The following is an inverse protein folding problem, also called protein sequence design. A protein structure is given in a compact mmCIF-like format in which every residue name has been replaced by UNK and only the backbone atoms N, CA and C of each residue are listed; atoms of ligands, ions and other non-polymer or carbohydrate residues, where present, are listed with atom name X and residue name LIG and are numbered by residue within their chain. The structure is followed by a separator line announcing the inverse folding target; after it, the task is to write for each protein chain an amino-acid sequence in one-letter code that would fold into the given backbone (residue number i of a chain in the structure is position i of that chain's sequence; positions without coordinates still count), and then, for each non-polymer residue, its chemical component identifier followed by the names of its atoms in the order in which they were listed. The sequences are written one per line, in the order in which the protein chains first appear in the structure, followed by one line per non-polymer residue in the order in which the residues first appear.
data_IF_704487829786
#
_entry.id   IF_704487829786
#
_cell.length_a   1.000
_cell.length_b   1.000
_cell.length_c   1.000
_cell.angle_alpha   90.00
_cell.angle_beta   90.00
_cell.angle_gamma   90.00
#
_symmetry.space_group_name_H-M   'P 1'
#
loop_
_entity.id
_entity.type
_entity.pdbx_description
1 polymer ?
#
# COMPACT_ATOMS: atom_id res chain seq x y z
N UNK A 1 111.44 -56.27 -18.04
CA UNK A 1 111.17 -54.82 -18.55
C UNK A 1 109.96 -55.50 -19.73
N UNK A 2 108.70 -55.67 -19.92
CA UNK A 2 107.82 -54.62 -19.90
C UNK A 2 106.43 -54.99 -18.50
N UNK A 3 105.89 -54.06 -17.99
CA UNK A 3 104.74 -54.31 -17.32
C UNK A 3 103.77 -54.17 -18.82
N UNK A 4 102.65 -55.88 -18.35
CA UNK A 4 101.60 -55.04 -18.79
C UNK A 4 100.80 -55.34 -18.03
N UNK A 5 100.19 -53.94 -18.23
CA UNK A 5 99.34 -53.34 -17.02
C UNK A 5 97.76 -53.78 -17.77
N UNK A 6 97.39 -54.26 -16.92
CA UNK A 6 95.79 -55.37 -17.14
C UNK A 6 95.28 -53.89 -16.78
N UNK A 7 94.32 -53.21 -17.89
CA UNK A 7 93.20 -51.83 -17.80
C UNK A 7 92.33 -53.04 -16.84
N UNK A 8 91.28 -52.36 -16.64
CA UNK A 8 89.79 -52.78 -15.90
C UNK A 8 88.86 -52.70 -17.23
N UNK A 9 88.42 -53.65 -17.37
CA UNK A 9 87.23 -53.42 -18.27
C UNK A 9 86.32 -52.49 -17.77
N UNK A 10 85.50 -51.95 -19.29
CA UNK A 10 84.56 -50.89 -18.60
C UNK A 10 83.58 -51.87 -18.01
N UNK A 11 82.94 -51.34 -16.81
CA UNK A 11 81.62 -52.06 -16.65
C UNK A 11 80.52 -52.14 -17.30
N UNK A 12 80.31 -52.62 -18.27
CA UNK A 12 79.05 -52.25 -19.06
C UNK A 12 77.82 -52.83 -18.01
N UNK A 13 76.44 -51.62 -18.00
CA UNK A 13 75.72 -52.33 -16.58
C UNK A 13 74.51 -53.33 -17.60
N UNK A 14 74.18 -54.54 -17.37
CA UNK A 14 73.45 -55.61 -17.69
C UNK A 14 72.49 -54.77 -18.85
N UNK A 15 72.58 -54.75 -20.11
CA UNK A 15 71.49 -54.30 -21.70
C UNK A 15 70.70 -55.58 -21.36
N UNK A 16 69.68 -55.03 -20.44
CA UNK A 16 68.03 -56.00 -20.26
C UNK A 16 67.45 -56.77 -18.99
N UNK A 17 66.23 -56.01 -18.92
CA UNK A 17 65.84 -56.12 -17.56
C UNK A 17 65.52 -57.60 -17.40
N UNK A 18 66.06 -58.47 -18.28
CA UNK A 18 65.55 -60.35 -17.85
C UNK A 18 66.82 -60.80 -18.51
N UNK A 19 68.37 -60.62 -17.83
CA UNK A 19 69.52 -61.76 -18.63
C UNK A 19 69.77 -62.63 -17.29
N UNK A 20 69.92 -64.21 -17.82
CA UNK A 20 70.46 -64.77 -16.61
C UNK A 20 71.06 -64.53 -15.77
N UNK A 21 71.26 -64.80 -14.31
CA UNK A 21 72.49 -64.80 -13.30
C UNK A 21 73.64 -64.78 -13.91
N UNK A 22 74.44 -64.65 -13.58
CA UNK A 22 75.97 -64.78 -13.92
C UNK A 22 76.24 -66.00 -12.80
N UNK A 23 77.06 -66.81 -13.11
CA UNK A 23 77.45 -67.88 -12.27
C UNK A 23 78.45 -68.13 -11.58
N UNK A 24 79.89 -66.85 -12.57
CA UNK A 24 80.73 -66.20 -11.54
C UNK A 24 80.88 -65.79 -10.42
N UNK A 25 81.35 -65.51 -8.95
CA UNK A 25 81.12 -65.05 -8.01
C UNK A 25 81.34 -63.95 -7.71
N UNK A 26 82.04 -63.23 -8.69
CA UNK A 26 82.47 -61.81 -8.79
C UNK A 26 81.51 -60.98 -9.51
N UNK A 27 80.52 -61.44 -10.64
CA UNK A 27 79.56 -60.82 -11.10
C UNK A 27 78.24 -60.85 -10.03
N UNK A 28 78.48 -62.38 -9.56
CA UNK A 28 77.19 -61.98 -8.34
C UNK A 28 77.19 -61.10 -7.71
N UNK A 29 78.80 -60.88 -7.02
CA UNK A 29 78.64 -59.83 -6.16
C UNK A 29 78.42 -58.43 -6.15
N UNK A 30 78.73 -58.16 -8.13
CA UNK A 30 78.06 -56.69 -8.28
C UNK A 30 76.54 -56.60 -8.84
N UNK A 31 76.05 -57.63 -9.01
CA UNK A 31 74.87 -57.96 -9.20
C UNK A 31 73.77 -57.47 -7.94
N UNK A 32 74.30 -58.11 -6.80
CA UNK A 32 73.73 -58.04 -5.67
C UNK A 32 74.07 -56.60 -5.03
N UNK A 33 74.94 -55.87 -5.19
CA UNK A 33 74.92 -54.56 -4.70
C UNK A 33 74.21 -53.38 -5.66
N UNK A 34 73.76 -53.71 -6.97
CA UNK A 34 73.11 -53.26 -7.90
C UNK A 34 71.17 -53.51 -7.17
N UNK A 35 70.63 -54.56 -6.89
CA UNK A 35 69.39 -54.68 -6.13
C UNK A 35 69.37 -54.20 -5.14
N UNK A 36 70.69 -53.99 -3.65
CA UNK A 36 70.56 -53.24 -2.79
C UNK A 36 70.28 -51.84 -3.03
N UNK A 37 70.94 -51.82 -4.29
CA UNK A 37 70.66 -50.00 -4.43
C UNK A 37 69.05 -49.89 -4.82
N UNK A 38 68.82 -50.55 -5.85
CA UNK A 38 67.44 -50.71 -6.33
C UNK A 38 66.40 -50.66 -4.85
N UNK A 39 66.51 -51.36 -4.03
CA UNK A 39 66.00 -51.58 -2.74
C UNK A 39 65.87 -50.22 -2.45
N UNK A 40 66.64 -49.78 -1.81
CA UNK A 40 67.12 -48.86 -1.11
C UNK A 40 66.57 -47.35 -1.60
N UNK A 41 66.59 -47.63 -2.82
CA UNK A 41 65.41 -46.08 -3.40
C UNK A 41 64.01 -46.67 -3.27
N UNK A 42 63.61 -47.57 -3.75
CA UNK A 42 62.14 -48.45 -3.47
C UNK A 42 61.73 -47.86 -2.33
N UNK A 43 62.47 -48.36 -0.95
CA UNK A 43 62.14 -47.72 0.20
C UNK A 43 61.75 -46.34 0.24
N UNK A 44 62.79 -45.65 -0.39
CA UNK A 44 62.59 -44.20 -0.39
C UNK A 44 61.18 -43.48 -0.93
N UNK A 45 61.09 -44.66 -2.28
CA UNK A 45 59.58 -44.29 -2.52
C UNK A 45 58.26 -44.23 -1.94
N UNK A 46 58.46 -45.36 -1.39
CA UNK A 46 57.36 -45.82 -0.33
C UNK A 46 56.77 -44.77 0.82
N UNK A 47 58.62 -43.95 1.48
CA UNK A 47 58.46 -43.41 2.22
C UNK A 47 57.60 -41.99 2.07
N UNK A 48 57.70 -41.97 0.55
CA UNK A 48 57.22 -40.70 0.61
C UNK A 48 55.89 -40.86 -0.06
N UNK A 49 55.71 -41.82 -0.94
CA UNK A 49 54.20 -42.21 -0.66
C UNK A 49 53.19 -41.95 0.41
N UNK A 50 53.46 -42.84 1.35
CA UNK A 50 52.97 -42.95 2.96
C UNK A 50 52.83 -41.58 2.94
N UNK A 51 54.16 -40.38 3.33
CA UNK A 51 53.58 -39.33 3.02
C UNK A 51 52.80 -38.41 2.59
N UNK A 52 52.24 -39.02 1.45
CA UNK A 52 51.79 -38.31 0.74
C UNK A 52 50.47 -38.49 1.10
N UNK A 53 50.14 -40.07 1.18
CA UNK A 53 49.09 -40.57 1.80
C UNK A 53 48.12 -39.49 2.97
N UNK A 54 49.20 -39.65 3.83
CA UNK A 54 48.74 -38.87 4.77
C UNK A 54 48.25 -36.80 4.90
N UNK A 55 48.90 -36.18 4.24
CA UNK A 55 48.47 -35.25 3.34
C UNK A 55 47.00 -35.22 2.50
N UNK A 56 46.84 -36.29 1.96
CA UNK A 56 45.82 -35.94 1.03
C UNK A 56 44.70 -36.57 2.13
N UNK A 57 45.19 -37.60 3.13
CA UNK A 57 44.11 -37.75 4.39
C UNK A 57 43.41 -36.48 5.65
N UNK A 58 44.43 -35.36 5.50
CA UNK A 58 44.40 -34.45 6.11
C UNK A 58 43.48 -33.36 5.33
N UNK A 59 44.06 -32.93 4.28
CA UNK A 59 42.73 -32.05 3.19
C UNK A 59 41.50 -32.73 2.97
N UNK A 60 41.76 -34.21 2.64
CA UNK A 60 40.24 -34.72 2.41
C UNK A 60 39.16 -34.25 3.60
N UNK A 61 39.66 -34.30 5.15
CA UNK A 61 38.72 -34.47 6.17
C UNK A 61 38.54 -32.46 6.34
N UNK A 62 39.54 -31.93 5.81
CA UNK A 62 39.50 -30.21 6.39
C UNK A 62 38.42 -29.99 5.01
N UNK A 63 38.00 -30.66 3.83
CA UNK A 63 37.17 -30.63 2.17
C UNK A 63 36.10 -30.53 2.95
N UNK A 64 35.80 -32.08 3.57
CA UNK A 64 34.63 -32.25 4.35
C UNK A 64 34.22 -31.57 4.84
N UNK A 65 34.64 -30.90 5.94
CA UNK A 65 34.48 -29.62 6.98
C UNK A 65 33.89 -28.61 6.42
N UNK A 66 34.55 -28.35 5.32
CA UNK A 66 34.10 -26.77 4.70
C UNK A 66 32.94 -26.91 4.15
N UNK A 67 32.79 -28.56 3.24
CA UNK A 67 31.77 -28.75 2.98
C UNK A 67 30.08 -28.69 3.69
N UNK A 68 30.41 -29.13 4.76
CA UNK A 68 29.34 -29.07 6.00
C UNK A 68 28.97 -28.04 6.08
N UNK A 69 29.87 -26.89 6.32
CA UNK A 69 29.97 -25.41 6.44
C UNK A 69 29.20 -24.55 5.88
N UNK A 70 29.69 -25.11 4.54
CA UNK A 70 29.51 -24.10 3.69
C UNK A 70 27.42 -24.76 3.13
N UNK A 71 27.10 -25.96 3.34
CA UNK A 71 25.53 -26.44 3.61
C UNK A 71 24.72 -25.82 4.14
N UNK A 72 26.23 -25.82 6.03
CA UNK A 72 25.20 -25.32 6.47
C UNK A 72 24.20 -23.72 6.85
N UNK A 73 25.30 -22.76 6.19
CA UNK A 73 25.18 -21.76 5.80
C UNK A 73 24.16 -21.25 4.79
N UNK A 74 24.15 -22.03 3.80
CA UNK A 74 23.11 -21.92 2.41
C UNK A 74 21.98 -22.63 3.00
N UNK A 75 21.84 -23.37 4.22
CA UNK A 75 19.89 -23.79 4.92
C UNK A 75 19.85 -22.53 5.41
N UNK A 76 20.51 -22.22 6.05
CA UNK A 76 20.32 -20.59 6.96
C UNK A 76 19.89 -19.48 6.20
N UNK A 77 20.58 -19.44 5.16
CA UNK A 77 20.42 -18.11 4.05
C UNK A 77 18.99 -18.51 3.74
N UNK A 78 18.61 -19.62 2.73
CA UNK A 78 17.26 -20.08 2.77
C UNK A 78 16.17 -19.79 3.78
N UNK A 79 16.59 -19.77 4.79
CA UNK A 79 15.52 -19.47 6.31
C UNK A 79 15.09 -18.45 6.49
N UNK A 80 16.33 -17.75 6.59
CA UNK A 80 16.48 -16.00 6.26
C UNK A 80 15.47 -15.30 5.40
N UNK A 81 15.88 -15.89 4.31
CA UNK A 81 15.45 -15.66 2.78
C UNK A 81 13.80 -15.90 3.23
N UNK A 82 13.14 -16.99 4.03
CA UNK A 82 11.73 -17.48 3.99
C UNK A 82 11.06 -16.42 5.48
N UNK A 83 11.88 -16.52 6.27
CA UNK A 83 11.56 -14.94 7.17
C UNK A 83 11.44 -13.47 6.68
N UNK A 84 12.31 -13.34 6.50
CA UNK A 84 12.26 -11.54 5.31
C UNK A 84 10.39 -11.98 4.35
N UNK A 85 10.42 -12.80 3.53
CA UNK A 85 9.36 -12.34 2.78
C UNK A 85 8.08 -12.33 3.69
N UNK A 86 7.99 -13.71 5.04
CA UNK A 86 6.93 -13.65 6.08
C UNK A 86 6.79 -12.24 6.37
N UNK A 87 7.68 -11.50 6.65
CA UNK A 87 7.41 -11.19 7.45
C UNK A 87 7.68 -9.91 7.10
N UNK A 88 7.73 -9.19 5.53
CA UNK A 88 6.97 -8.68 4.49
C UNK A 88 5.89 -8.29 3.64
N UNK A 89 5.37 -9.80 3.48
CA UNK A 89 4.13 -10.18 3.68
C UNK A 89 3.31 -9.76 4.49
N UNK A 90 3.35 -9.97 6.16
CA UNK A 90 2.95 -9.76 7.12
C UNK A 90 2.37 -8.18 7.38
N UNK A 91 3.46 -7.83 7.34
CA UNK A 91 3.60 -6.28 7.21
C UNK A 91 2.57 -5.14 6.25
N UNK A 92 2.81 -5.89 5.20
CA UNK A 92 1.76 -5.07 3.65
C UNK A 92 0.52 -5.98 4.08
N UNK A 93 -0.07 -7.26 5.18
CA UNK A 93 -1.45 -7.61 5.23
C UNK A 93 -1.89 -6.25 6.33
N UNK A 94 -1.09 -6.12 7.45
CA UNK A 94 -1.11 -5.12 8.31
C UNK A 94 -1.64 -3.73 8.18
N UNK A 95 -0.88 -3.20 7.29
CA UNK A 95 -0.79 -1.85 6.59
C UNK A 95 -2.15 -1.64 5.69
N UNK A 96 -2.63 -2.64 5.29
CA UNK A 96 -3.44 -2.87 4.04
C UNK A 96 -4.78 -2.35 5.31
N UNK A 97 -5.20 -3.26 6.26
CA UNK A 97 -6.60 -3.07 7.24
C UNK A 97 -6.41 -2.13 7.91
N UNK A 98 -5.15 -1.58 8.50
CA UNK A 98 -5.04 -0.22 8.90
C UNK A 98 -5.56 1.22 7.94
N UNK A 99 -5.26 0.97 6.94
CA UNK A 99 -5.75 2.25 5.70
C UNK A 99 -7.14 1.76 5.85
N UNK A 100 -7.63 0.72 5.27
CA UNK A 100 -8.72 -0.04 5.48
C UNK A 100 -9.72 0.99 6.50
N UNK A 101 -8.93 0.84 7.91
CA UNK A 101 -10.18 0.95 8.89
C UNK A 101 -9.76 2.85 9.10
N UNK A 102 -8.83 3.55 8.56
CA UNK A 102 -8.67 4.76 8.63
C UNK A 102 -9.66 5.41 7.58
N UNK A 103 -9.81 4.74 6.22
CA UNK A 103 -11.02 4.85 5.22
C UNK A 103 -12.50 4.97 5.80
N UNK A 104 -12.70 3.81 6.69
CA UNK A 104 -14.18 3.60 6.33
C UNK A 104 -14.34 4.37 8.02
N UNK A 105 -13.28 5.57 9.00
CA UNK A 105 -13.77 6.40 10.14
C UNK A 105 -13.82 7.28 9.14
N UNK A 106 -12.87 7.87 7.94
CA UNK A 106 -13.26 8.85 7.73
C UNK A 106 -14.74 9.78 6.56
N UNK A 107 -14.84 8.39 6.45
CA UNK A 107 -16.20 8.13 4.87
C UNK A 107 -17.20 8.16 6.51
N UNK A 108 -17.20 7.60 7.51
CA UNK A 108 -18.30 7.75 8.63
C UNK A 108 -18.28 9.00 8.62
N UNK A 109 -17.34 10.05 9.53
CA UNK A 109 -17.19 11.25 10.25
C UNK A 109 -17.47 11.94 8.81
N UNK A 110 -17.36 12.20 7.12
CA UNK A 110 -17.64 12.97 6.42
C UNK A 110 -18.88 12.90 6.22
N UNK A 111 -19.68 11.97 6.21
CA UNK A 111 -21.22 11.31 6.29
C UNK A 111 -21.90 11.94 6.96
N UNK A 112 -21.53 12.10 8.80
CA UNK A 112 -22.12 12.39 9.78
C UNK A 112 -21.94 13.94 9.84
N UNK A 113 -20.80 14.55 8.78
CA UNK A 113 -20.71 16.01 9.34
C UNK A 113 -21.81 16.59 8.19
N UNK A 114 -21.90 15.76 6.61
CA UNK A 114 -22.63 16.35 5.93
C UNK A 114 -24.44 16.08 6.27
N UNK A 115 -24.45 14.87 6.80
CA UNK A 115 -26.04 14.59 7.38
C UNK A 115 -26.40 15.65 8.09
N UNK A 116 -25.90 16.22 9.26
CA UNK A 116 -25.65 17.56 10.11
C UNK A 116 -26.20 18.61 9.40
N UNK A 117 -24.89 19.10 8.58
CA UNK A 117 -25.41 19.95 8.00
C UNK A 117 -26.61 20.21 7.35
N UNK A 118 -26.41 19.49 6.24
CA UNK A 118 -27.79 19.10 5.61
C UNK A 118 -29.59 19.49 6.96
N UNK A 119 -29.35 18.44 7.61
CA UNK A 119 -30.38 18.63 8.54
C UNK A 119 -30.46 19.88 9.35
N UNK A 120 -29.53 20.69 9.14
CA UNK A 120 -29.57 22.12 9.60
C UNK A 120 -30.07 23.10 8.73
N UNK A 121 -29.60 23.26 7.64
CA UNK A 121 -30.19 23.75 6.37
C UNK A 121 -31.55 23.54 6.41
N UNK A 122 -31.68 21.97 6.17
CA UNK A 122 -33.71 21.48 6.10
C UNK A 122 -34.14 22.05 7.27
N UNK A 123 -33.99 22.67 8.59
CA UNK A 123 -34.61 23.32 9.56
C UNK A 123 -35.07 24.96 9.27
N UNK A 124 -33.46 25.38 8.80
CA UNK A 124 -33.62 26.97 8.78
C UNK A 124 -34.45 27.18 7.62
N UNK A 125 -34.79 26.49 6.16
CA UNK A 125 -35.50 26.39 5.55
C UNK A 125 -37.21 26.25 5.60
N UNK A 126 -37.58 25.41 6.68
CA UNK A 126 -38.78 25.17 6.96
C UNK A 126 -39.00 26.34 8.29
N UNK A 127 -38.02 26.89 9.03
CA UNK A 127 -38.26 27.69 9.66
C UNK A 127 -38.59 29.47 9.04
N UNK A 128 -38.31 29.54 7.40
CA UNK A 128 -38.35 30.54 6.67
C UNK A 128 -39.61 30.45 5.49
N UNK A 129 -40.17 29.37 5.50
CA UNK A 129 -41.05 28.67 4.65
C UNK A 129 -42.67 29.66 4.94
N UNK A 130 -43.29 30.08 4.29
CA UNK A 130 -44.35 30.91 4.06
C UNK A 130 -45.48 30.75 5.47
N UNK A 131 -45.60 31.36 6.69
CA UNK A 131 -46.11 30.85 7.73
C UNK A 131 -45.68 31.67 8.72
N UNK A 132 -44.10 31.76 8.94
CA UNK A 132 -43.80 31.61 10.43
C UNK A 132 -43.23 33.44 10.23
N UNK A 133 -43.33 34.13 8.97
CA UNK A 133 -43.03 35.49 8.85
C UNK A 133 -43.73 36.25 9.65
N UNK A 134 -43.34 37.09 10.25
CA UNK A 134 -44.03 38.12 11.18
C UNK A 134 -43.76 39.59 11.22
N UNK A 135 -44.28 40.68 10.90
CA UNK A 135 -43.83 41.99 10.79
C UNK A 135 -45.35 42.71 12.05
N UNK A 136 -44.32 43.85 12.25
CA UNK A 136 -44.59 45.06 12.96
C UNK A 136 -46.58 45.07 11.71
N UNK A 137 -47.40 45.08 12.81
CA UNK A 137 -48.57 45.74 11.83
C UNK A 137 -48.79 47.59 12.46
N UNK A 138 -48.90 48.35 11.29
CA UNK A 138 -49.06 49.65 11.88
C UNK A 138 -50.61 50.07 12.10
N UNK A 139 -51.43 49.35 11.90
CA UNK A 139 -52.86 49.06 11.82
C UNK A 139 -52.89 48.89 13.08
N UNK A 140 -52.60 47.38 13.82
CA UNK A 140 -52.97 47.55 14.94
C UNK A 140 -52.04 47.63 15.96
N UNK A 141 -50.73 48.12 15.68
CA UNK A 141 -49.29 48.11 16.58
C UNK A 141 -49.05 46.94 16.94
N UNK A 142 -49.47 45.57 16.91
CA UNK A 142 -48.61 44.58 17.26
C UNK A 142 -48.49 43.93 16.52
N UNK A 143 -47.51 43.11 16.64
CA UNK A 143 -46.53 41.81 15.87
C UNK A 143 -46.77 40.61 15.56
N UNK A 144 -47.48 40.60 14.21
CA UNK A 144 -48.73 39.78 13.36
C UNK A 144 -47.70 38.63 12.71
N UNK A 145 -48.84 37.95 11.70
CA UNK A 145 -47.86 37.28 10.48
C UNK A 145 -48.27 38.05 9.22
N UNK A 146 -47.41 37.93 8.44
CA UNK A 146 -47.39 38.98 7.29
C UNK A 146 -48.66 39.10 6.48
N UNK A 147 -49.60 38.10 6.60
CA UNK A 147 -50.91 37.60 5.54
C UNK A 147 -51.61 38.54 6.36
N UNK A 148 -52.09 38.22 7.83
CA UNK A 148 -52.60 39.36 8.72
C UNK A 148 -52.43 40.83 8.56
N UNK A 149 -50.93 41.09 8.57
CA UNK A 149 -50.55 42.74 8.49
C UNK A 149 -51.18 42.75 7.16
N UNK A 150 -51.28 42.28 6.05
CA UNK A 150 -51.36 42.41 4.43
C UNK A 150 -52.76 42.72 4.47
N UNK A 151 -53.53 41.80 4.95
CA UNK A 151 -55.43 41.75 5.24
C UNK A 151 -55.54 43.06 6.13
N UNK A 152 -55.06 43.21 7.08
CA UNK A 152 -55.83 44.81 8.40
C UNK A 152 -54.94 45.93 7.41
N UNK A 153 -53.56 46.06 6.93
CA UNK A 153 -53.35 47.37 6.05
C UNK A 153 -54.41 47.91 4.86
N UNK A 154 -54.87 46.77 4.31
CA UNK A 154 -55.71 46.90 3.21
C UNK A 154 -57.42 47.08 3.07
N UNK A 155 -57.53 46.60 4.39
CA UNK A 155 -59.06 47.08 5.12
C UNK A 155 -58.77 48.45 5.72
N UNK A 156 -57.73 48.69 6.50
CA UNK A 156 -57.42 50.24 6.52
C UNK A 156 -57.58 51.46 5.55
N UNK A 157 -56.90 50.88 4.11
CA UNK A 157 -57.14 51.46 3.20
C UNK A 157 -58.15 51.79 2.61
N UNK A 158 -59.64 51.25 3.12
CA UNK A 158 -60.68 51.37 2.75
C UNK A 158 -61.83 51.73 3.28
N UNK A 159 -61.33 52.64 4.02
CA UNK A 159 -62.10 53.67 5.07
C UNK A 159 -63.41 54.24 4.44
N UNK A 160 -63.17 54.59 3.40
CA UNK A 160 -64.13 54.96 2.21
C UNK A 160 -64.51 53.86 1.15
N UNK A 161 -64.71 52.37 1.58
CA UNK A 161 -65.33 51.47 0.42
C UNK A 161 -67.18 51.75 1.47
N UNK A 162 -68.45 51.70 0.41
CA UNK A 162 -69.57 51.72 0.63
C UNK A 162 -69.90 49.70 1.22
N UNK A 163 -70.68 49.69 2.10
CA UNK A 163 -71.20 48.81 2.24
C UNK A 163 -72.32 48.49 1.69
N UNK A 164 -72.73 46.93 1.10
CA UNK A 164 -73.65 46.85 0.38
C UNK A 164 -75.17 47.49 0.54
N UNK A 165 -75.60 48.04 2.16
CA UNK A 165 -76.69 48.43 2.38
C UNK A 165 -76.38 49.93 2.43
N UNK A 166 -75.39 50.49 2.72
CA UNK A 166 -75.33 51.81 2.30
C UNK A 166 -75.22 52.24 0.49
N UNK A 167 -74.96 51.07 -0.33
CA UNK A 167 -74.89 51.25 -1.73
C UNK A 167 -76.54 50.96 -2.13
N UNK A 168 -77.20 49.86 -1.45
CA UNK A 168 -78.80 49.98 -2.11
C UNK A 168 -79.19 51.35 -1.56
N UNK A 169 -79.28 52.17 -0.73
CA UNK A 169 -79.45 53.26 -0.08
C UNK A 169 -79.60 54.21 -1.04
N UNK A 170 -78.36 54.26 -1.99
CA UNK A 170 -78.36 54.95 -2.88
C UNK A 170 -79.56 54.96 -3.95
N UNK A 171 -79.92 54.17 -4.43
CA UNK A 171 -81.37 53.89 -5.17
C UNK A 171 -80.65 53.69 -6.43
N UNK A 172 -79.39 53.46 -7.10
CA UNK A 172 -78.54 54.01 -8.55
C UNK A 172 -79.20 53.40 -9.47
N UNK A 173 -79.72 54.24 -10.50
CA UNK A 173 -80.19 53.13 -11.39
C UNK A 173 -79.16 52.69 -12.13
N UNK A 174 -79.16 51.59 -12.75
CA UNK A 174 -77.67 51.14 -13.77
C UNK A 174 -77.05 51.91 -14.78
N UNK A 175 -77.80 52.88 -15.44
CA UNK A 175 -77.44 54.30 -16.01
C UNK A 175 -76.33 55.24 -15.48
N UNK A 176 -77.16 55.55 -14.41
CA UNK A 176 -76.82 56.28 -13.07
C UNK A 176 -75.22 56.09 -13.12
N UNK A 177 -75.34 54.56 -12.62
CA UNK A 177 -74.30 53.97 -11.56
C UNK A 177 -72.90 54.11 -12.91
N UNK A 178 -72.89 53.67 -14.28
CA UNK A 178 -72.45 53.65 -15.31
C UNK A 178 -72.07 54.86 -15.94
N UNK A 179 -72.86 56.08 -15.44
CA UNK A 179 -71.89 57.42 -15.94
C UNK A 179 -70.56 57.99 -14.56
N UNK A 180 -70.86 56.95 -13.74
CA UNK A 180 -69.75 57.45 -12.74
C UNK A 180 -68.54 57.04 -13.55
N UNK A 181 -68.38 56.04 -14.75
CA UNK A 181 -67.50 55.05 -15.04
C UNK A 181 -66.58 54.69 -13.87
N UNK A 182 -66.95 54.53 -12.79
CA UNK A 182 -65.57 53.53 -11.68
C UNK A 182 -65.23 52.76 -11.85
N UNK A 183 -63.72 51.77 -12.12
CA UNK A 183 -63.27 50.66 -11.76
C UNK A 183 -63.44 50.63 -10.52
N UNK A 184 -63.31 48.92 -10.70
CA UNK A 184 -63.87 47.56 -9.52
C UNK A 184 -62.95 48.12 -8.01
N UNK A 185 -61.53 49.08 -8.41
CA UNK A 185 -60.66 49.09 -7.11
C UNK A 185 -61.34 50.55 -6.54
N UNK A 186 -61.74 51.54 -7.39
CA UNK A 186 -62.35 53.06 -6.98
C UNK A 186 -63.30 52.44 -6.32
N UNK A 187 -64.28 51.64 -6.74
CA UNK A 187 -65.20 51.60 -6.05
C UNK A 187 -65.35 50.72 -4.87
N UNK A 188 -64.44 49.78 -4.74
CA UNK A 188 -63.78 49.37 -3.92
C UNK A 188 -63.21 49.45 -2.67
N UNK A 189 -62.50 50.94 -2.37
CA UNK A 189 -61.91 51.63 -2.05
C UNK A 189 -62.50 52.72 -1.65
N UNK A 190 -63.21 53.37 -1.97
CA UNK A 190 -63.67 54.84 -2.39
C UNK A 190 -64.98 55.42 -2.69
N UNK A 191 -65.96 53.85 -2.84
CA UNK A 191 -67.21 54.42 -3.24
C UNK A 191 -68.32 55.16 -2.81
N UNK A 192 -67.95 55.26 -1.15
CA UNK A 192 -68.17 56.55 -0.10
C UNK A 192 -67.98 58.16 -1.20
N UNK A 193 -66.78 58.33 -1.35
CA UNK A 193 -66.44 59.27 -2.21
C UNK A 193 -66.97 60.05 -2.95
N UNK A 194 -67.17 58.69 -4.29
CA UNK A 194 -67.27 58.94 -4.94
C UNK A 194 -68.50 58.83 -6.22
N UNK A 195 -69.54 58.12 -5.36
CA UNK A 195 -71.14 57.96 -5.57
C UNK A 195 -72.03 58.72 -4.62
N UNK A 196 -71.58 58.91 -3.68
CA UNK A 196 -72.20 59.95 -2.36
C UNK A 196 -72.01 61.51 -2.24
#
# INVERSE_FOLDING_TARGET
MSLITFQPRPKIPPIGFFQPISTDPKDMMTDVEYLLGILKKLNEVIAQVNKNSEFISEYSGKIEEIEAEITSLRNEMIDFKAEVNTSIAQQFAQIRLELQAMIATALNQANAYTDLVASGLEREIQNIAIGQITVYDPTTGMVEDLQTVIDNLYGATREDALTATEYDALELTATAYDAYMLTAIEYDREGKLLLV
#
